data_IF_305991300700
#
_entry.id   IF_305991300700
#
_cell.length_a   1.000
_cell.length_b   1.000
_cell.length_c   1.000
_cell.angle_alpha   90.00
_cell.angle_beta   90.00
_cell.angle_gamma   90.00
#
_symmetry.space_group_name_H-M   'P 1'
#
loop_
_entity.id
_entity.type
_entity.pdbx_description
1 polymer ?
#
# COMPACT_ATOMS: atom_id res chain seq x y z
N UNK A 1 1.62 -13.46 -9.58
CA UNK A 1 1.77 -13.52 -8.43
C UNK A 1 0.81 -12.83 -7.94
N UNK A 2 -0.09 -12.49 -7.44
CA UNK A 2 -1.02 -11.41 -6.88
C UNK A 2 -0.44 -10.50 -5.49
N UNK A 3 -0.34 -9.20 -5.73
CA UNK A 3 0.31 -8.55 -4.33
C UNK A 3 -1.34 -7.82 -3.76
N UNK A 4 -1.37 -7.92 -2.55
CA UNK A 4 -2.40 -6.90 -1.92
C UNK A 4 -1.75 -5.79 -1.65
N UNK A 5 -2.45 -4.49 -2.35
CA UNK A 5 -2.37 -3.22 -1.35
C UNK A 5 -2.48 -2.47 -0.97
N UNK A 6 -2.52 -2.06 0.55
CA UNK A 6 -3.11 -1.47 2.08
C UNK A 6 -2.89 -0.20 1.65
N UNK A 7 -3.96 0.60 1.05
CA UNK A 7 -4.06 1.68 1.61
C UNK A 7 -4.63 2.55 2.54
N UNK A 8 -3.82 3.50 3.73
CA UNK A 8 -4.63 3.73 4.74
C UNK A 8 -5.36 5.13 4.32
N UNK A 9 -5.39 5.68 5.34
CA UNK A 9 -5.89 7.63 5.47
C UNK A 9 -5.26 8.38 4.40
N UNK A 10 -6.07 8.92 3.39
CA UNK A 10 -5.27 9.65 2.32
C UNK A 10 -5.03 10.99 2.18
N UNK A 11 -4.74 11.44 3.34
CA UNK A 11 -4.34 12.81 4.11
C UNK A 11 -3.10 13.03 3.13
N UNK A 12 -1.86 12.31 2.84
CA UNK A 12 -0.94 13.21 2.10
C UNK A 12 -1.45 13.17 0.77
N UNK A 13 -1.13 13.82 -0.34
CA UNK A 13 -1.85 14.42 -1.32
C UNK A 13 -0.42 13.46 -2.45
N UNK A 14 0.76 12.90 -1.78
CA UNK A 14 1.55 11.95 -2.28
C UNK A 14 1.29 10.63 -2.34
N UNK A 15 0.10 10.12 -1.45
CA UNK A 15 -0.34 8.99 -1.07
C UNK A 15 -0.55 8.40 -2.79
N UNK A 16 -2.20 9.08 -3.34
CA UNK A 16 -3.11 8.40 -4.38
C UNK A 16 -2.15 8.33 -5.64
N UNK A 17 -1.43 9.16 -6.27
CA UNK A 17 -0.88 9.01 -7.47
C UNK A 17 0.13 7.78 -7.42
N UNK A 18 1.23 7.83 -6.01
CA UNK A 18 1.95 6.82 -5.67
C UNK A 18 1.30 5.25 -5.68
N UNK A 19 0.19 5.33 -5.26
CA UNK A 19 -0.56 4.26 -5.71
C UNK A 19 -0.90 3.21 -6.94
N UNK A 20 -1.37 4.48 -7.58
CA UNK A 20 -1.54 4.11 -9.45
C UNK A 20 -0.29 3.77 -9.74
N UNK A 21 0.92 5.33 -9.27
CA UNK A 21 2.13 4.22 -9.45
C UNK A 21 2.54 2.84 -9.67
N UNK A 22 2.52 2.15 -8.27
CA UNK A 22 2.66 0.78 -7.89
C UNK A 22 1.65 -0.40 -8.62
N UNK A 23 0.71 -0.05 -8.88
CA UNK A 23 -0.47 -0.65 -9.23
C UNK A 23 0.17 -0.78 -10.91
N UNK A 24 0.31 0.38 -11.98
CA UNK A 24 0.77 0.59 -12.96
C UNK A 24 2.07 -0.28 -13.44
N UNK A 25 2.84 -0.51 -12.25
CA UNK A 25 4.27 -1.33 -12.09
C UNK A 25 4.20 -2.42 -11.75
N UNK A 26 3.05 -2.87 -11.07
CA UNK A 26 2.68 -4.49 -10.90
C UNK A 26 1.76 -4.87 -12.00
N UNK A 27 1.29 -4.41 -12.65
CA UNK A 27 0.64 -5.09 -13.78
C UNK A 27 1.31 -4.65 -15.32
N UNK A 28 2.66 -4.23 -14.87
CA UNK A 28 3.52 -3.85 -16.03
C UNK A 28 4.25 -5.54 -16.10
N UNK A 29 4.63 -5.78 -14.93
CA UNK A 29 5.02 -7.25 -14.45
C UNK A 29 4.46 -8.46 -14.66
N UNK A 30 2.81 -8.05 -15.17
CA UNK A 30 2.10 -9.29 -14.91
C UNK A 30 1.46 -9.64 -13.63
N UNK A 31 1.38 -9.06 -12.62
CA UNK A 31 1.02 -9.37 -11.32
C UNK A 31 -0.67 -8.89 -11.23
N UNK A 32 -1.18 -9.84 -10.28
CA UNK A 32 -2.63 -9.27 -9.91
C UNK A 32 -2.49 -8.42 -8.62
N UNK A 33 -3.32 -7.30 -8.70
CA UNK A 33 -3.48 -6.46 -7.94
C UNK A 33 -4.77 -6.49 -7.23
N UNK A 34 -4.69 -6.34 -6.06
CA UNK A 34 -5.92 -6.43 -5.28
C UNK A 34 -5.97 -4.85 -3.86
N UNK A 35 -6.41 -4.14 -4.03
CA UNK A 35 -6.47 -2.88 -3.28
C UNK A 35 -7.31 -3.49 -2.26
N UNK A 36 -6.65 -2.85 -0.71
CA UNK A 36 -7.46 -3.00 0.69
C UNK A 36 -7.36 -1.43 0.77
N UNK A 37 -8.69 -0.47 1.24
CA UNK A 37 -8.49 0.55 1.58
C UNK A 37 -10.14 1.16 1.99
N UNK A 38 -9.54 2.19 2.60
CA UNK A 38 -10.92 3.21 3.88
C UNK A 38 -11.76 3.65 2.27
N UNK A 39 -13.18 3.74 2.18
CA UNK A 39 -13.80 4.14 1.26
C UNK A 39 -13.25 5.40 0.51
N UNK A 40 -12.51 6.36 1.26
CA UNK A 40 -12.13 7.92 1.23
C UNK A 40 -11.19 7.31 0.20
N UNK A 41 -10.09 6.69 0.50
CA UNK A 41 -8.89 6.34 -0.39
C UNK A 41 -9.35 5.91 -1.83
N UNK A 42 -10.25 4.48 -1.98
CA UNK A 42 -11.07 3.86 -3.21
C UNK A 42 -11.97 5.30 -3.89
N UNK A 43 -12.64 6.19 -3.55
CA UNK A 43 -13.06 6.86 -4.56
C UNK A 43 -12.06 7.71 -4.53
N UNK A 44 -11.40 8.17 -4.30
CA UNK A 44 -9.66 9.22 -4.70
C UNK A 44 -9.24 8.60 -5.95
N UNK A 45 -8.93 7.21 -5.75
CA UNK A 45 -8.57 6.17 -6.98
C UNK A 45 -9.19 5.94 -7.89
N UNK A 46 -10.85 5.95 -7.76
CA UNK A 46 -11.68 6.22 -9.06
C UNK A 46 -11.96 7.50 -9.59
N UNK A 47 -11.91 8.42 -9.04
CA UNK A 47 -12.02 9.61 -9.43
C UNK A 47 -10.41 9.76 -10.13
N UNK A 48 -9.69 9.95 -9.54
CA UNK A 48 -7.90 9.70 -10.66
C UNK A 48 -8.20 8.70 -11.61
N UNK A 49 -8.95 7.85 -11.67
CA UNK A 49 -8.43 6.83 -12.94
C UNK A 49 -10.14 6.64 -13.11
N UNK A 50 -10.50 7.63 -13.75
CA UNK A 50 -11.96 7.32 -13.97
C UNK A 50 -12.49 6.11 -15.32
N UNK A 51 -11.50 6.74 -16.37
CA UNK A 51 -11.54 5.44 -17.53
C UNK A 51 -10.61 4.45 -17.24
N UNK A 52 -10.60 4.14 -15.70
CA UNK A 52 -9.97 2.63 -15.13
C UNK A 52 -8.81 2.12 -16.05
N UNK A 53 -7.75 3.34 -16.45
CA UNK A 53 -6.47 2.80 -17.36
C UNK A 53 -5.41 2.15 -15.98
N UNK A 54 -5.70 2.30 -15.23
CA UNK A 54 -4.80 1.68 -14.07
C UNK A 54 -5.51 0.55 -13.48
N UNK A 55 -6.47 0.57 -13.22
CA UNK A 55 -7.80 0.03 -12.03
C UNK A 55 -8.45 -0.88 -12.72
N UNK A 56 -8.22 -1.30 -14.23
CA UNK A 56 -8.73 -2.01 -15.04
C UNK A 56 -8.06 -3.74 -14.73
N UNK A 57 -8.44 -4.02 -14.30
CA UNK A 57 -8.64 -5.93 -13.67
C UNK A 57 -7.83 -5.67 -12.31
N UNK A 58 -7.74 -4.73 -11.67
CA UNK A 58 -7.47 -4.70 -10.15
C UNK A 58 -9.15 -5.10 -9.16
N UNK A 59 -8.49 -5.78 -8.19
CA UNK A 59 -9.85 -5.70 -6.99
C UNK A 59 -9.78 -5.12 -6.04
N UNK A 60 -10.76 -4.50 -5.34
CA UNK A 60 -10.57 -3.30 -4.56
C UNK A 60 -11.71 -4.06 -3.22
N UNK A 61 -11.20 -3.71 -2.48
CA UNK A 61 -12.40 -4.05 -1.06
C UNK A 61 -12.53 -3.27 0.32
N UNK A 62 -13.11 -2.71 0.69
CA UNK A 62 -13.42 -2.21 1.85
C UNK A 62 -12.42 -2.69 3.25
N UNK A 63 -11.23 -2.35 3.76
CA UNK A 63 -9.93 -2.10 4.32
C UNK A 63 -10.69 -3.57 5.46
N UNK A 64 -11.73 -3.06 6.23
CA UNK A 64 -12.41 -4.23 7.07
C UNK A 64 -12.18 -5.42 6.40
N UNK A 65 -13.35 -5.35 5.14
CA UNK A 65 -13.48 -6.30 4.75
C UNK A 65 -12.09 -7.65 4.19
N UNK A 66 -11.73 -6.93 3.09
CA UNK A 66 -10.12 -7.46 3.21
C UNK A 66 -9.94 -7.98 4.51
N UNK A 67 -9.70 -8.05 5.68
CA UNK A 67 -9.27 -8.94 6.82
C UNK A 67 -10.30 -10.23 6.68
N UNK A 68 -11.34 -10.45 6.14
CA UNK A 68 -12.51 -11.14 5.95
C UNK A 68 -11.65 -13.01 5.36
N UNK A 69 -10.51 -12.33 4.56
CA UNK A 69 -9.84 -13.02 3.88
C UNK A 69 -9.78 -13.32 2.26
N UNK A 70 -8.85 -12.64 1.62
CA UNK A 70 -8.70 -12.61 0.30
C UNK A 70 -7.68 -13.94 -0.42
N UNK A 71 -8.05 -14.46 -1.44
CA UNK A 71 -7.82 -16.02 -1.55
C UNK A 71 -6.40 -15.48 -2.86
N UNK A 72 -5.09 -16.37 -2.57
CA UNK A 72 -4.12 -16.43 -3.71
C UNK A 72 -3.43 -15.44 -3.53
N UNK A 73 -2.86 -14.29 -2.16
CA UNK A 73 -2.53 -13.75 -1.70
C UNK A 73 -0.83 -13.93 -1.87
N UNK A 74 -0.04 -13.64 -2.51
CA UNK A 74 1.44 -13.96 -2.20
C UNK A 74 2.62 -12.74 -1.60
N UNK A 75 2.22 -11.92 -1.55
CA UNK A 75 2.45 -10.67 -1.30
C UNK A 75 1.94 -9.54 -0.63
N UNK A 76 2.46 -8.67 0.33
CA UNK A 76 1.70 -7.28 0.67
C UNK A 76 2.61 -6.36 0.62
N UNK A 77 1.86 -5.07 0.07
CA UNK A 77 2.68 -3.51 0.32
C UNK A 77 1.89 -2.48 0.82
N UNK A 78 2.26 -2.17 2.22
CA UNK A 78 0.91 -1.24 2.87
C UNK A 78 2.05 0.46 2.50
N UNK A 79 1.03 0.91 2.47
CA UNK A 79 1.02 2.92 2.80
C UNK A 79 0.87 3.46 3.86
N UNK A 80 1.73 3.61 4.52
CA UNK A 80 1.29 3.86 6.39
C UNK A 80 2.00 5.37 6.43
N UNK A 81 1.18 6.17 7.31
CA UNK A 81 1.22 8.00 7.38
C UNK A 81 0.67 8.06 8.97
N UNK A 82 -0.15 7.19 9.44
CA UNK A 82 -0.51 7.31 10.67
C UNK A 82 -0.75 5.82 11.70
N UNK A 83 -1.27 6.12 12.54
CA UNK A 83 -1.24 5.29 13.39
C UNK A 83 -2.09 4.11 12.99
N UNK A 84 -3.41 4.28 12.87
CA UNK A 84 -4.49 3.81 11.69
C UNK A 84 -3.39 2.63 10.87
N UNK A 85 -2.60 3.06 10.09
CA UNK A 85 -2.08 2.40 8.56
C UNK A 85 -0.75 1.71 9.62
N UNK A 86 -0.32 1.48 10.73
CA UNK A 86 0.35 0.54 11.71
C UNK A 86 -0.31 0.03 11.54
N UNK A 87 -1.83 -0.41 12.99
CA UNK A 87 -2.26 -1.40 13.08
C UNK A 87 -2.56 -2.40 12.03
N UNK A 88 -3.71 -1.80 10.47
CA UNK A 88 -4.01 -2.54 9.93
C UNK A 88 -2.70 -3.26 8.76
N UNK A 89 -1.55 -2.42 8.79
CA UNK A 89 -0.45 -3.12 8.54
C UNK A 89 -0.09 -4.89 9.02
N UNK A 90 -0.04 -4.83 10.27
CA UNK A 90 -0.07 -5.39 11.72
C UNK A 90 -0.90 -6.29 11.18
N UNK A 91 -1.74 -6.22 11.69
CA UNK A 91 -3.20 -7.33 11.28
C UNK A 91 -3.04 -8.21 10.17
N UNK A 92 -3.14 -7.34 8.48
CA UNK A 92 -3.09 -8.03 7.53
C UNK A 92 -1.38 -8.82 7.29
N UNK A 93 -0.77 -8.12 7.79
CA UNK A 93 0.61 -8.96 8.17
C UNK A 93 0.28 -10.67 8.93
N UNK A 94 -0.47 -10.54 10.25
CA UNK A 94 -0.84 -11.13 11.00
C UNK A 94 -1.89 -12.86 10.14
N UNK A 95 -2.69 -11.99 9.47
CA UNK A 95 -3.93 -12.33 8.81
C UNK A 95 -3.36 -13.58 7.75
N UNK A 96 -2.31 -13.07 7.16
CA UNK A 96 -2.12 -13.55 5.85
C UNK A 96 -0.70 -14.09 5.96
N UNK A 97 0.05 -13.92 6.95
CA UNK A 97 1.36 -14.94 7.13
C UNK A 97 2.65 -14.55 6.08
N UNK A 98 1.96 -13.34 5.14
CA UNK A 98 2.69 -13.46 3.36
C UNK A 98 3.78 -11.93 4.18
N UNK A 99 4.91 -12.54 3.19
CA UNK A 99 6.07 -11.65 3.11
C UNK A 99 5.42 -9.65 2.98
N UNK A 100 5.76 -9.18 3.79
CA UNK A 100 5.18 -7.65 4.00
C UNK A 100 5.79 -6.52 3.64
N UNK A 101 5.48 -5.25 2.99
CA UNK A 101 6.81 -4.22 2.70
C UNK A 101 5.76 -3.07 2.96
N UNK A 102 6.49 -2.56 4.20
CA UNK A 102 5.11 -1.22 4.40
C UNK A 102 6.55 0.21 4.15
N UNK A 103 5.60 1.05 3.05
CA UNK A 103 6.45 2.20 2.92
C UNK A 103 5.57 3.13 3.94
N UNK A 104 6.65 3.76 5.05
CA UNK A 104 5.93 4.64 6.10
C UNK A 104 7.10 6.15 5.13
N UNK A 105 5.86 6.79 5.53
CA UNK A 105 5.64 8.21 4.85
C UNK A 105 5.29 9.56 5.45
N UNK A 106 5.28 10.56 5.38
CA UNK A 106 4.84 11.75 6.30
C UNK A 106 5.90 13.02 6.01
N UNK A 107 5.49 14.10 6.46
CA UNK A 107 6.26 15.68 6.82
C UNK A 107 7.65 14.92 7.36
N UNK A 108 7.49 14.33 8.11
CA UNK A 108 8.84 13.50 9.27
C UNK A 108 8.28 12.29 9.68
N UNK A 109 9.02 11.21 9.21
CA UNK A 109 9.09 10.14 9.68
C UNK A 109 8.69 9.53 11.38
N UNK A 110 7.73 9.18 11.83
CA UNK A 110 7.91 8.64 13.08
C UNK A 110 8.43 7.24 12.80
N UNK A 111 9.50 7.67 14.02
CA UNK A 111 10.12 6.39 14.38
C UNK A 111 9.54 4.85 15.26
N UNK A 112 8.47 5.66 15.91
CA UNK A 112 7.61 4.42 16.58
C UNK A 112 6.48 4.00 15.40
N UNK A 113 6.47 4.17 14.60
CA UNK A 113 5.68 3.58 13.54
C UNK A 113 6.47 2.42 12.79
N UNK A 114 7.68 3.11 12.37
CA UNK A 114 9.02 2.08 11.66
C UNK A 114 9.29 1.17 13.03
N UNK A 115 9.56 1.24 14.18
CA UNK A 115 9.74 0.70 15.34
C UNK A 115 8.31 -1.04 15.43
N UNK A 116 7.38 -0.29 15.69
CA UNK A 116 6.28 -0.87 15.61
C UNK A 116 6.14 -1.90 14.71
N UNK A 117 6.23 -1.58 13.51
CA UNK A 117 6.23 -2.32 12.01
C UNK A 117 7.56 -3.61 11.64
N UNK A 118 9.00 -3.19 12.03
CA UNK A 118 9.33 -4.08 12.39
C UNK A 118 9.56 -5.08 13.43
N UNK A 119 9.41 -4.78 14.45
CA UNK A 119 9.01 -5.34 15.65
C UNK A 119 7.79 -6.68 14.99
N UNK A 120 6.52 -6.39 14.14
CA UNK A 120 6.20 -7.25 13.55
C UNK A 120 6.27 -8.58 11.98
N UNK A 121 7.79 -7.92 12.07
CA UNK A 121 8.07 -8.59 10.92
C UNK A 121 7.62 -8.50 9.77
N UNK A 122 7.79 -6.96 9.62
CA UNK A 122 7.62 -6.06 8.33
C UNK A 122 8.61 -5.36 7.87
N UNK A 123 9.24 -5.88 6.52
CA UNK A 123 10.05 -4.85 5.69
C UNK A 123 9.63 -3.41 5.85
N UNK A 124 10.41 -2.61 6.24
CA UNK A 124 9.81 -1.09 6.63
C UNK A 124 10.92 0.07 5.89
N UNK A 125 10.43 0.34 4.40
CA UNK A 125 10.78 1.80 3.90
C UNK A 125 10.52 3.18 4.23
N UNK A 126 11.32 3.57 4.26
CA UNK A 126 10.97 5.69 4.72
C UNK A 126 11.08 6.06 3.97
N UNK A 127 10.02 7.19 3.54
CA UNK A 127 9.98 7.97 2.41
C UNK A 127 9.78 9.42 3.02
N UNK A 128 10.31 10.51 3.39
CA UNK A 128 9.86 11.92 3.98
C UNK A 128 9.33 12.96 2.14
N UNK A 129 8.39 12.32 2.78
CA UNK A 129 7.61 12.97 1.54
C UNK A 129 5.81 13.47 1.96
N UNK A 130 5.31 14.60 1.40
CA UNK A 130 3.93 14.49 1.94
C UNK A 130 3.15 15.23 0.44
N UNK A 131 3.70 16.27 -0.20
CA UNK A 131 3.41 16.47 -1.40
C UNK A 131 3.87 15.77 -2.78
N UNK A 132 5.20 15.73 -2.88
CA UNK A 132 5.63 14.95 -3.40
C UNK A 132 5.99 13.43 -3.65
N UNK A 133 5.33 12.79 -4.30
CA UNK A 133 5.31 11.35 -4.44
C UNK A 133 7.23 10.76 -4.48
N UNK A 134 7.93 11.81 -5.12
CA UNK A 134 8.87 10.80 -5.51
C UNK A 134 10.17 10.15 -4.26
N UNK A 135 9.57 10.30 -3.89
CA UNK A 135 10.62 9.97 -2.88
C UNK A 135 9.79 8.68 -1.93
N UNK A 136 8.38 8.45 -2.06
CA UNK A 136 7.91 6.95 -2.27
C UNK A 136 8.15 6.61 -3.42
N UNK A 137 7.74 6.69 -4.76
CA UNK A 137 7.94 6.32 -5.85
C UNK A 137 9.70 5.60 -5.76
N UNK A 138 10.23 6.24 -5.36
CA UNK A 138 12.18 5.59 -5.36
C UNK A 138 11.90 4.58 -3.88
N UNK A 139 10.63 4.41 -3.23
CA UNK A 139 10.71 2.94 -2.62
C UNK A 139 9.71 2.46 -3.12
N UNK A 140 9.24 2.45 -3.38
CA UNK A 140 8.14 1.55 -4.54
C UNK A 140 9.26 0.71 -5.39
N UNK A 141 10.58 1.54 -6.60
CA UNK A 141 11.71 0.90 -7.14
C UNK A 141 12.38 -0.18 -6.24
N UNK A 142 12.80 0.29 -5.36
CA UNK A 142 13.35 -0.83 -4.43
C UNK A 142 12.79 -2.06 -4.23
N UNK A 143 11.28 -1.76 -3.56
CA UNK A 143 10.78 -3.42 -3.41
C UNK A 143 10.49 -3.85 -4.64
N UNK A 144 9.81 -3.00 -5.28
CA UNK A 144 9.82 -3.93 -7.08
C UNK A 144 11.10 -4.30 -7.65
N UNK A 145 12.41 -4.02 -6.98
CA UNK A 145 13.71 -5.04 -7.19
C UNK A 145 13.78 -6.57 -6.46
N UNK A 146 12.79 -7.14 -5.71
CA UNK A 146 13.30 -7.74 -4.81
C UNK A 146 12.08 -8.98 -4.86
N UNK A 147 11.09 -8.01 -5.16
CA UNK A 147 9.77 -9.10 -5.56
C UNK A 147 9.49 -9.83 -6.97
#
# INVERSE_FOLDING_TARGET
MNVLVIVGCPEPPALIPSVLYLINQLKKRGFGVVIAANPAALKLLEVADDDKYYLKGVGAVDIDEGLRGIEGIDKIIAFVHNDGGVSYTATYKAKYGKDTYAIVFGRQINNDYVETLKNSGIEVYTARAFHNPIPIVNRIKQILNII
#
